data_IF_759397969912
#
_entry.id   IF_759397969912
#
_cell.length_a   1.000
_cell.length_b   1.000
_cell.length_c   1.000
_cell.angle_alpha   90.00
_cell.angle_beta   90.00
_cell.angle_gamma   90.00
#
_symmetry.space_group_name_H-M   'P 1'
#
loop_
_entity.id
_entity.type
_entity.pdbx_description
1 polymer ?
#
# COMPACT_ATOMS: atom_id res chain seq x y z
N UNK A 1 23.90 9.64 -38.38
CA UNK A 1 22.29 10.21 -37.78
C UNK A 1 22.42 9.17 -36.45
N UNK A 2 22.66 9.44 -35.31
CA UNK A 2 21.67 8.72 -34.30
C UNK A 2 21.04 9.00 -33.82
N UNK A 3 19.68 8.40 -34.25
CA UNK A 3 18.69 8.35 -34.01
C UNK A 3 17.99 8.02 -32.30
N UNK A 4 17.57 9.55 -31.24
CA UNK A 4 17.47 9.23 -30.46
C UNK A 4 16.46 7.91 -29.84
N UNK A 5 15.93 7.04 -29.16
CA UNK A 5 15.14 6.69 -29.25
C UNK A 5 14.25 6.73 -27.88
N UNK A 6 13.44 8.27 -28.39
CA UNK A 6 12.90 8.80 -26.86
C UNK A 6 11.58 7.61 -26.67
N UNK A 7 11.59 6.65 -25.76
CA UNK A 7 10.81 5.71 -25.06
C UNK A 7 10.02 6.52 -24.31
N UNK A 8 8.78 6.34 -25.64
CA UNK A 8 7.46 7.25 -24.84
C UNK A 8 6.62 6.30 -23.61
N UNK A 9 6.97 6.36 -22.53
CA UNK A 9 6.24 5.69 -21.91
C UNK A 9 4.46 6.00 -21.35
N UNK A 10 3.95 5.09 -22.54
CA UNK A 10 2.13 5.17 -22.28
C UNK A 10 1.70 4.70 -21.17
N UNK A 11 1.55 5.70 -20.64
CA UNK A 11 0.56 4.86 -18.97
C UNK A 11 -0.91 4.94 -19.55
N UNK A 12 -1.04 3.48 -19.21
CA UNK A 12 -2.58 2.93 -19.20
C UNK A 12 -3.33 3.53 -17.36
N UNK A 13 -4.53 4.24 -18.01
CA UNK A 13 -5.41 4.47 -16.83
C UNK A 13 -5.50 2.97 -16.23
N UNK A 14 -5.96 3.23 -14.75
CA UNK A 14 -6.14 2.07 -13.98
C UNK A 14 -7.64 2.08 -13.22
N UNK A 15 -8.17 1.26 -14.12
CA UNK A 15 -10.01 0.75 -12.65
C UNK A 15 -9.46 0.60 -11.56
N UNK A 16 -10.22 1.82 -10.72
CA UNK A 16 -10.60 0.68 -9.46
C UNK A 16 -12.09 1.17 -9.00
N UNK A 17 -12.72 -0.23 -8.43
CA UNK A 17 -13.47 -0.25 -7.64
C UNK A 17 -14.14 -0.17 -6.04
N UNK A 18 -14.95 1.00 -5.99
CA UNK A 18 -14.59 1.45 -4.58
C UNK A 18 -16.35 0.35 -4.33
N UNK A 19 -15.75 -0.47 -3.30
CA UNK A 19 -16.71 -1.44 -2.78
C UNK A 19 -17.95 -1.17 -1.45
N UNK A 20 -19.45 -1.34 -1.80
CA UNK A 20 -20.16 -1.11 -0.77
C UNK A 20 -20.85 -1.79 0.34
N UNK A 21 -20.27 -2.45 1.26
CA UNK A 21 -21.10 -3.07 2.44
C UNK A 21 -22.29 -2.67 2.88
N UNK A 22 -22.83 -3.31 3.11
CA UNK A 22 -24.09 -3.56 4.03
C UNK A 22 -23.18 -4.70 5.91
N UNK A 23 -23.53 -3.70 6.80
CA UNK A 23 -23.40 -4.03 8.01
C UNK A 23 -21.76 -4.98 7.48
N UNK A 24 -21.05 -4.37 7.56
CA UNK A 24 -19.50 -4.87 7.46
C UNK A 24 -19.09 -6.14 6.77
N UNK A 25 -20.01 -7.14 6.04
CA UNK A 25 -20.02 -8.04 6.09
C UNK A 25 -20.31 -8.61 4.21
N UNK A 26 -21.24 -7.89 3.80
CA UNK A 26 -22.04 -8.08 2.83
C UNK A 26 -21.50 -7.13 1.94
N UNK A 27 -21.11 -7.04 0.86
CA UNK A 27 -20.74 -6.52 -0.42
C UNK A 27 -22.07 -6.48 -1.03
N UNK A 28 -22.61 -5.23 -1.23
CA UNK A 28 -23.78 -4.66 -1.91
C UNK A 28 -23.95 -3.96 -3.16
N UNK A 29 -22.47 -3.75 -3.99
CA UNK A 29 -22.15 -2.74 -5.01
C UNK A 29 -20.87 -2.78 -5.09
N UNK A 30 -20.12 -1.73 -5.85
CA UNK A 30 -19.27 -1.13 -6.71
C UNK A 30 -19.44 -0.13 -7.35
N UNK A 31 -18.79 1.01 -7.10
CA UNK A 31 -18.77 2.21 -7.78
C UNK A 31 -16.91 2.57 -8.70
N UNK A 32 -16.72 2.10 -10.00
CA UNK A 32 -15.92 2.22 -10.69
C UNK A 32 -15.61 3.98 -10.77
N UNK A 33 -14.08 3.54 -11.10
CA UNK A 33 -13.36 4.83 -10.84
C UNK A 33 -12.29 4.31 -11.96
N UNK A 34 -11.64 5.77 -12.55
CA UNK A 34 -10.33 5.68 -12.92
C UNK A 34 -9.35 6.57 -12.40
N UNK A 35 -8.37 6.13 -12.46
CA UNK A 35 -6.91 6.55 -12.22
C UNK A 35 -5.74 6.57 -12.67
N UNK A 36 -5.37 7.50 -12.68
CA UNK A 36 -3.65 7.33 -13.35
C UNK A 36 -2.67 7.12 -12.37
N UNK A 37 -1.62 6.63 -13.13
CA UNK A 37 0.09 6.08 -12.22
C UNK A 37 0.54 7.92 -12.52
N UNK A 38 1.07 8.13 -11.29
CA UNK A 38 1.48 9.63 -11.16
C UNK A 38 3.07 9.33 -10.89
N UNK A 39 2.80 8.40 -10.33
CA UNK A 39 4.36 7.67 -9.89
C UNK A 39 4.72 6.51 -9.21
N UNK A 40 5.73 5.99 -9.51
CA UNK A 40 5.79 4.39 -9.56
C UNK A 40 7.37 3.91 -9.33
N UNK A 41 7.88 3.38 -8.09
CA UNK A 41 9.56 2.80 -8.28
C UNK A 41 9.29 1.19 -8.08
N UNK A 42 9.99 0.62 -9.22
CA UNK A 42 10.05 -0.68 -9.25
C UNK A 42 11.00 -1.33 -8.27
N UNK A 43 11.72 -0.66 -7.93
CA UNK A 43 12.74 -1.70 -6.94
C UNK A 43 11.94 -1.31 -5.42
N UNK A 44 11.01 -0.71 -5.14
CA UNK A 44 10.28 -0.83 -3.88
C UNK A 44 9.23 -1.75 -3.99
N UNK A 45 8.83 -1.49 -5.52
CA UNK A 45 7.59 -2.70 -6.03
C UNK A 45 6.27 -1.49 -5.09
N UNK A 46 5.90 0.13 -5.55
CA UNK A 46 5.39 0.71 -5.24
C UNK A 46 5.03 1.81 -6.08
N UNK A 47 3.52 1.96 -5.98
CA UNK A 47 2.68 3.08 -6.87
C UNK A 47 1.76 3.86 -6.25
N UNK A 48 1.83 5.12 -6.82
CA UNK A 48 0.71 6.27 -6.71
C UNK A 48 0.08 6.47 -7.13
N UNK A 49 -1.30 6.28 -7.22
CA UNK A 49 -2.33 6.63 -8.07
C UNK A 49 -3.44 7.58 -7.86
N UNK A 50 -3.60 8.26 -9.09
CA UNK A 50 -4.51 9.66 -8.69
C UNK A 50 -5.71 9.41 -9.45
N UNK A 51 -6.75 9.09 -8.45
CA UNK A 51 -8.55 9.42 -8.91
C UNK A 51 -8.86 10.55 -9.96
N UNK A 52 -9.48 10.40 -10.98
CA UNK A 52 -9.57 11.08 -11.67
C UNK A 52 -11.11 12.18 -10.96
N UNK A 53 -11.69 11.55 -10.80
CA UNK A 53 -12.52 11.92 -10.14
C UNK A 53 -12.80 12.85 -8.99
N UNK A 54 -12.59 14.09 -9.26
CA UNK A 54 -12.11 14.96 -7.71
C UNK A 54 -13.20 15.99 -7.19
N UNK A 55 -14.12 15.66 -7.82
CA UNK A 55 -15.43 16.44 -7.47
C UNK A 55 -16.13 15.38 -5.97
N UNK A 56 -16.28 14.57 -5.72
CA UNK A 56 -16.82 13.78 -4.58
C UNK A 56 -15.01 13.65 -3.73
N UNK A 57 -15.53 14.02 -2.80
CA UNK A 57 -14.07 13.49 -1.64
C UNK A 57 -14.31 12.39 -1.31
N UNK A 58 -13.56 11.24 -1.39
CA UNK A 58 -13.12 9.83 -0.57
C UNK A 58 -13.88 9.94 0.99
N UNK A 59 -14.60 9.62 1.39
CA UNK A 59 -15.54 9.78 2.77
C UNK A 59 -14.31 9.09 3.93
N UNK A 60 -13.72 8.21 2.96
CA UNK A 60 -12.49 7.40 4.35
C UNK A 60 -11.37 7.69 3.88
N UNK A 61 -10.29 7.85 4.48
CA UNK A 61 -8.55 7.99 4.26
C UNK A 61 -7.88 7.51 5.75
N UNK A 62 -6.91 6.23 5.02
CA UNK A 62 -6.15 5.91 5.84
C UNK A 62 -5.63 6.61 6.74
N UNK A 63 -5.45 6.27 8.10
CA UNK A 63 -4.40 6.70 9.24
C UNK A 63 -3.10 6.13 8.85
N UNK A 64 -2.07 7.52 8.75
CA UNK A 64 -0.91 6.81 8.92
C UNK A 64 -0.72 6.64 10.30
N UNK A 65 0.75 5.48 10.52
CA UNK A 65 1.19 5.33 12.13
C UNK A 65 2.35 6.32 11.68
N UNK A 66 2.32 7.13 13.14
CA UNK A 66 3.20 7.96 13.61
C UNK A 66 4.81 7.72 13.12
N UNK A 67 5.38 8.92 12.11
CA UNK A 67 6.43 8.92 12.19
C UNK A 67 7.25 9.01 13.36
N UNK A 68 7.09 10.36 14.24
CA UNK A 68 7.42 10.32 15.56
C UNK A 68 7.68 8.86 16.55
N UNK A 69 7.01 7.99 16.08
CA UNK A 69 7.12 6.76 16.56
C UNK A 69 8.52 5.58 16.06
N UNK A 70 9.54 6.88 16.11
CA UNK A 70 11.08 5.89 15.48
C UNK A 70 11.21 4.70 15.51
N UNK A 71 10.67 3.40 15.73
CA UNK A 71 10.91 2.04 16.04
C UNK A 71 9.98 1.41 15.32
N UNK A 72 8.57 1.95 14.68
CA UNK A 72 8.00 1.26 14.29
C UNK A 72 6.85 0.55 15.09
N UNK A 73 5.95 -0.11 14.61
CA UNK A 73 5.28 -1.09 15.18
C UNK A 73 6.10 -2.58 15.83
N UNK A 74 5.61 -2.51 16.58
CA UNK A 74 6.70 -4.01 17.88
C UNK A 74 5.95 -4.67 16.75
N UNK A 75 6.95 -6.22 16.85
CA UNK A 75 6.77 -7.52 17.06
C UNK A 75 5.90 -8.10 17.93
N UNK A 76 4.91 -8.69 17.49
CA UNK A 76 3.88 -9.29 18.32
C UNK A 76 2.61 -8.07 18.50
N UNK A 77 2.55 -7.06 17.86
CA UNK A 77 1.60 -6.59 17.34
C UNK A 77 0.48 -6.85 16.58
N UNK A 78 -0.72 -6.90 17.39
CA UNK A 78 -1.94 -7.63 16.26
C UNK A 78 -2.08 -6.71 15.12
N UNK A 79 -2.13 -7.18 13.90
CA UNK A 79 -1.99 -6.38 12.70
C UNK A 79 -3.41 -7.01 11.73
N UNK A 80 -3.77 -6.11 10.81
CA UNK A 80 -4.74 -6.56 10.13
C UNK A 80 -4.67 -6.36 8.86
N UNK A 81 -4.65 -7.45 7.65
CA UNK A 81 -4.56 -6.85 6.49
C UNK A 81 -6.08 -6.74 5.92
N UNK A 82 -6.07 -6.00 4.86
CA UNK A 82 -7.12 -5.87 3.82
C UNK A 82 -6.69 -6.04 2.42
N UNK A 83 -7.45 -6.48 1.84
CA UNK A 83 -7.12 -6.34 0.31
C UNK A 83 -8.48 -7.86 -0.17
N UNK A 84 -8.32 -7.63 -1.73
CA UNK A 84 -9.01 -8.63 -2.40
C UNK A 84 -8.59 -9.97 -3.04
N UNK A 85 -8.21 -10.18 -2.00
CA UNK A 85 -8.04 -12.19 -2.14
C UNK A 85 -8.33 -12.74 -3.16
N UNK A 86 -7.69 -13.57 -4.26
CA UNK A 86 -8.48 -14.00 -5.37
C UNK A 86 -9.47 -13.29 -6.01
N UNK A 87 -9.21 -11.61 -5.87
CA UNK A 87 -10.47 -11.27 -6.80
C UNK A 87 -11.66 -11.13 -5.87
N UNK A 88 -11.78 -11.56 -4.94
CA UNK A 88 -12.69 -11.47 -4.02
C UNK A 88 -13.48 -10.02 -3.36
N UNK A 89 -14.29 -9.62 -3.24
CA UNK A 89 -14.44 -7.95 -2.41
C UNK A 89 -13.52 -8.32 -1.31
N UNK A 90 -12.72 -6.75 -0.64
CA UNK A 90 -11.76 -6.69 -0.36
C UNK A 90 -12.17 -7.18 1.31
N UNK A 91 -11.53 -7.87 2.00
CA UNK A 91 -12.07 -8.63 3.52
C UNK A 91 -10.98 -8.50 4.35
N UNK A 92 -10.53 -8.07 5.68
CA UNK A 92 -9.60 -8.04 6.65
C UNK A 92 -9.01 -9.56 6.94
N UNK A 93 -8.18 -9.68 7.35
CA UNK A 93 -7.21 -11.04 8.06
C UNK A 93 -6.69 -10.33 9.00
N UNK A 94 -6.66 -11.48 10.15
CA UNK A 94 -5.79 -10.76 11.17
C UNK A 94 -4.54 -12.06 11.24
N UNK A 95 -3.70 -10.68 12.28
CA UNK A 95 -2.22 -11.59 12.39
C UNK A 95 -1.48 -10.93 13.53
N UNK A 96 -0.28 -11.57 13.26
CA UNK A 96 1.07 -10.63 13.85
C UNK A 96 1.62 -9.99 13.35
N UNK A 97 2.51 -9.23 13.42
CA UNK A 97 3.60 -8.27 13.07
C UNK A 97 4.59 -9.46 13.63
N UNK A 98 5.11 -10.39 12.73
CA UNK A 98 5.97 -11.47 13.17
C UNK A 98 7.56 -11.65 13.03
N UNK A 99 8.15 -9.99 12.34
CA UNK A 99 9.31 -9.77 12.14
C UNK A 99 9.33 -9.00 11.06
N UNK A 100 10.68 -8.58 10.42
CA UNK A 100 11.48 -7.61 9.71
C UNK A 100 12.25 -8.22 8.73
N UNK A 101 12.93 -7.82 7.99
CA UNK A 101 13.00 -8.29 6.38
C UNK A 101 13.81 -7.37 5.45
N UNK A 102 14.86 -8.39 4.52
CA UNK A 102 14.87 -7.01 3.33
C UNK A 102 14.34 -7.47 2.48
N UNK A 103 13.87 -7.55 1.02
CA UNK A 103 14.07 -7.90 -0.53
C UNK A 103 15.21 -8.00 -0.84
N UNK A 104 15.14 -8.75 -1.91
CA UNK A 104 16.83 -9.00 -3.28
C UNK A 104 17.19 -7.81 -3.31
N UNK A 105 16.54 -6.16 -2.93
CA UNK A 105 17.38 -5.11 -3.35
C UNK A 105 17.77 -4.38 -2.45
N UNK A 106 17.31 -5.12 -1.02
CA UNK A 106 17.90 -4.40 0.44
C UNK A 106 16.73 -3.58 1.00
N UNK A 107 15.42 -3.37 0.29
CA UNK A 107 14.80 -2.61 0.66
C UNK A 107 14.62 -3.30 1.86
N UNK A 108 13.62 -2.54 3.23
CA UNK A 108 12.85 -3.50 4.07
C UNK A 108 11.65 -3.66 3.88
N UNK A 109 11.38 -4.51 4.89
CA UNK A 109 9.54 -5.85 4.56
C UNK A 109 9.87 -5.28 6.44
N UNK A 110 7.50 -5.47 6.45
CA UNK A 110 7.12 -6.65 7.18
C UNK A 110 6.91 -7.82 7.04
N UNK A 111 7.09 -8.90 7.95
CA UNK A 111 6.65 -10.05 7.46
C UNK A 111 5.27 -9.85 8.69
N UNK A 112 4.00 -10.58 8.32
CA UNK A 112 2.84 -10.87 9.22
C UNK A 112 2.25 -11.67 8.71
N UNK A 113 1.92 -12.39 10.23
CA UNK A 113 1.45 -14.11 10.14
C UNK A 113 0.14 -13.49 9.74
N UNK A 114 -0.84 -12.56 9.53
CA UNK A 114 -2.23 -12.63 9.12
C UNK A 114 -2.35 -12.86 7.83
N UNK A 115 -3.44 -13.80 7.30
CA UNK A 115 -3.45 -14.45 5.73
C UNK A 115 -3.38 -13.52 5.02
N UNK A 116 -2.79 -13.73 4.06
CA UNK A 116 -2.40 -13.08 2.47
C UNK A 116 -2.14 -13.70 1.43
N UNK A 117 -2.73 -14.15 0.33
CA UNK A 117 -3.21 -14.93 -0.28
C UNK A 117 -2.77 -13.79 -2.29
N UNK A 118 -2.69 -14.33 -2.94
CA UNK A 118 -2.57 -13.84 -4.07
C UNK A 118 -4.02 -12.95 -4.74
N UNK A 119 -3.88 -11.74 -4.54
CA UNK A 119 -4.87 -10.33 -4.92
C UNK A 119 -4.51 -9.43 -3.76
N UNK A 120 -3.91 -9.87 -2.69
CA UNK A 120 -3.59 -8.78 -1.77
C UNK A 120 -2.97 -8.04 -1.92
N UNK A 121 -1.99 -7.82 -2.93
CA UNK A 121 -0.61 -7.37 -2.79
C UNK A 121 -1.34 -6.07 -3.34
N UNK A 122 -0.56 -4.59 -3.27
CA UNK A 122 -1.10 -3.40 -2.90
C UNK A 122 -2.33 -3.04 -1.90
N UNK A 123 -2.93 -3.70 -1.31
CA UNK A 123 -3.58 -4.12 -0.11
C UNK A 123 -3.04 -2.92 1.00
N UNK A 124 -3.78 -3.33 2.20
CA UNK A 124 -3.26 -2.49 2.92
C UNK A 124 -2.97 -3.13 4.31
N UNK A 125 -1.96 -2.83 5.11
CA UNK A 125 -1.97 -3.51 6.49
C UNK A 125 -2.00 -2.40 7.44
N UNK A 126 -2.50 -3.22 8.76
CA UNK A 126 -2.81 -1.78 9.55
C UNK A 126 -3.07 -2.34 10.89
N UNK A 127 -2.62 -1.82 11.94
CA UNK A 127 -1.99 -1.64 13.55
C UNK A 127 -3.30 -1.31 13.84
N UNK A 128 -3.83 -2.12 15.25
CA UNK A 128 -4.61 -1.31 15.84
C UNK A 128 -4.25 -0.07 17.32
N UNK A 129 -4.30 0.69 17.22
CA UNK A 129 -3.29 1.75 18.18
C UNK A 129 -3.31 1.88 19.40
N UNK A 130 -3.27 2.77 20.37
CA UNK A 130 -3.41 3.12 21.22
C UNK A 130 -4.17 4.54 21.24
N UNK A 131 -4.23 5.22 20.43
CA UNK A 131 -4.95 6.18 20.58
C UNK A 131 -6.32 5.66 19.84
N UNK A 132 -6.70 4.20 19.67
CA UNK A 132 -8.06 3.57 19.47
C UNK A 132 -8.37 3.97 17.88
N UNK A 133 -7.60 3.78 17.29
CA UNK A 133 -7.58 4.24 15.62
C UNK A 133 -6.92 3.03 14.71
N UNK A 134 -7.11 2.21 13.32
CA UNK A 134 -6.31 1.70 12.99
C UNK A 134 -5.44 2.61 11.89
N UNK A 135 -4.08 2.20 12.11
CA UNK A 135 -2.68 2.99 11.25
C UNK A 135 -2.72 2.09 10.53
N UNK A 136 -2.00 2.79 9.17
CA UNK A 136 -1.55 2.39 8.27
C UNK A 136 -0.65 1.72 8.50
N UNK A 137 0.47 0.92 8.44
CA UNK A 137 2.28 0.42 8.77
C UNK A 137 2.74 -0.37 7.55
N UNK A 138 1.83 -0.47 6.50
CA UNK A 138 2.31 -0.87 5.40
C UNK A 138 1.43 -1.22 4.57
N UNK A 139 2.23 -1.77 3.40
CA UNK A 139 1.47 -2.47 1.58
C UNK A 139 1.95 -4.03 1.66
N UNK A 140 0.96 -5.02 1.39
CA UNK A 140 1.28 -6.14 1.01
C UNK A 140 1.76 -6.35 -0.05
N UNK A 141 3.13 -7.14 -0.40
CA UNK A 141 3.58 -6.56 -1.43
C UNK A 141 3.74 -7.93 -1.79
N UNK A 142 4.10 -9.33 -1.06
CA UNK A 142 4.19 -10.59 -1.08
C UNK A 142 4.34 -11.34 -0.27
N UNK A 143 4.06 -12.91 -0.79
CA UNK A 143 3.85 -13.68 0.00
C UNK A 143 5.09 -15.08 -0.29
N UNK A 144 5.36 -15.53 0.56
CA UNK A 144 6.45 -16.75 0.92
C UNK A 144 5.85 -18.16 0.09
N UNK A 145 6.01 -18.46 -0.68
CA UNK A 145 5.89 -19.78 -1.48
C UNK A 145 6.89 -20.85 -1.33
N UNK A 146 6.49 -22.09 -0.71
CA UNK A 146 6.81 -23.40 -0.84
C UNK A 146 6.97 -24.11 -2.08
N UNK A 147 8.18 -25.02 -2.61
CA UNK A 147 7.78 -25.93 -3.51
C UNK A 147 7.87 -25.24 -5.02
N UNK A 148 6.46 -25.81 -5.52
CA UNK A 148 6.16 -25.75 -6.90
C UNK A 148 5.07 -24.28 -6.92
N UNK A 149 5.50 -23.33 -6.02
CA UNK A 149 4.49 -21.82 -5.91
C UNK A 149 3.23 -22.03 -5.28
N UNK A 150 3.06 -22.80 -3.91
CA UNK A 150 1.91 -22.86 -3.05
C UNK A 150 2.11 -21.59 -2.29
N UNK A 151 1.29 -21.03 -2.06
CA UNK A 151 1.50 -19.82 -1.12
C UNK A 151 1.33 -20.05 0.70
N UNK A 152 1.89 -20.24 1.17
CA UNK A 152 2.50 -19.87 2.54
C UNK A 152 1.74 -18.45 3.34
N UNK A 153 0.39 -18.45 3.36
CA UNK A 153 -0.66 -17.67 3.73
C UNK A 153 -0.20 -16.72 5.00
N UNK A 154 0.40 -17.58 5.61
CA UNK A 154 0.64 -16.82 7.28
C UNK A 154 2.19 -16.67 7.08
N UNK A 155 2.53 -16.02 5.68
CA UNK A 155 4.10 -15.56 6.02
C UNK A 155 3.99 -14.29 4.79
N UNK A 156 3.09 -13.57 5.30
CA UNK A 156 2.88 -12.63 4.35
C UNK A 156 4.30 -11.33 4.34
N UNK A 157 4.57 -10.47 3.14
CA UNK A 157 4.95 -9.81 3.69
C UNK A 157 4.90 -8.23 2.77
N UNK A 158 4.89 -6.90 3.80
CA UNK A 158 4.34 -5.85 3.70
C UNK A 158 5.74 -4.79 3.59
N UNK A 159 5.51 -3.99 2.18
CA UNK A 159 6.57 -2.85 2.67
C UNK A 159 6.32 -1.63 3.39
N UNK A 160 6.85 -1.45 4.76
CA UNK A 160 6.66 -0.80 5.68
C UNK A 160 6.27 0.65 5.64
N UNK A 161 5.51 1.56 6.23
CA UNK A 161 5.18 3.40 6.12
C UNK A 161 6.14 3.58 5.79
N UNK A 162 7.67 3.03 6.67
CA UNK A 162 8.69 4.07 6.15
C UNK A 162 9.11 4.14 4.60
N UNK A 163 8.85 3.16 4.11
CA UNK A 163 9.53 3.00 2.77
C UNK A 163 8.58 4.05 1.62
N UNK A 164 6.78 3.60 2.39
CA UNK A 164 6.06 4.52 2.11
C UNK A 164 6.37 5.91 1.70
N UNK A 165 6.37 6.55 2.65
CA UNK A 165 7.39 7.51 2.85
C UNK A 165 8.56 8.24 2.38
N UNK A 166 9.36 7.66 1.90
CA UNK A 166 10.80 7.86 1.45
C UNK A 166 10.12 7.76 0.01
N UNK A 167 9.41 6.73 -0.74
CA UNK A 167 8.72 7.08 -2.34
C UNK A 167 7.96 8.02 -2.24
N UNK A 168 6.92 8.34 -1.28
CA UNK A 168 6.33 9.38 -1.61
C UNK A 168 7.01 11.18 -1.63
N UNK A 169 7.81 11.36 -1.05
CA UNK A 169 8.99 12.52 -0.93
C UNK A 169 10.13 12.26 -1.87
N UNK A 170 10.79 11.40 -2.43
CA UNK A 170 11.58 11.52 -3.30
C UNK A 170 10.77 11.69 -5.10
N UNK A 171 9.47 11.64 -5.09
CA UNK A 171 8.72 11.72 -5.82
C UNK A 171 7.46 13.23 -6.23
N UNK A 172 8.38 13.80 -5.44
CA UNK A 172 7.17 15.27 -4.78
C UNK A 172 6.16 15.14 -4.36
N UNK A 173 5.80 13.91 -3.06
CA UNK A 173 4.11 14.27 -3.12
C UNK A 173 4.33 13.96 -1.71
N UNK A 174 5.62 14.70 -0.68
CA UNK A 174 5.60 14.76 0.57
C UNK A 174 4.10 15.46 1.58
N UNK A 175 3.68 16.70 0.76
CA UNK A 175 2.62 17.02 0.70
C UNK A 175 1.29 16.55 1.24
N UNK A 176 1.03 15.17 1.04
CA UNK A 176 0.52 13.99 1.53
C UNK A 176 0.69 13.51 2.50
N UNK A 177 2.24 13.68 3.47
CA UNK A 177 2.06 13.50 4.26
C UNK A 177 2.04 14.84 5.71
N UNK A 178 1.62 15.58 5.17
CA UNK A 178 1.55 16.94 5.79
C UNK A 178 3.06 17.90 5.93
N UNK A 179 4.20 17.09 5.06
CA UNK A 179 5.22 18.29 4.77
C UNK A 179 4.89 19.50 4.00
N UNK A 180 5.47 20.75 4.47
CA UNK A 180 5.72 22.11 4.04
C UNK A 180 5.97 21.89 1.87
N UNK A 181 5.21 22.38 1.36
CA UNK A 181 6.01 21.98 0.10
C UNK A 181 7.30 23.15 -0.21
N UNK A 182 8.22 22.09 -0.82
CA UNK A 182 9.68 22.93 -1.43
C UNK A 182 9.29 24.03 -2.19
N UNK A 183 9.39 25.27 -1.44
CA UNK A 183 9.45 26.04 -2.33
C UNK A 183 10.58 26.14 -3.29
N UNK A 184 10.55 25.96 -4.36
CA UNK A 184 11.60 26.34 -5.52
C UNK A 184 12.08 27.99 -5.38
N UNK A 185 13.30 28.39 -4.73
CA UNK A 185 13.78 29.49 -5.25
C UNK A 185 13.32 29.78 -6.58
N UNK A 186 12.89 30.47 -7.17
CA UNK A 186 13.17 31.31 -8.57
C UNK A 186 14.43 31.89 -8.32
N UNK A 187 15.47 31.78 -8.75
CA UNK A 187 16.84 32.05 -8.95
C UNK A 187 16.69 33.26 -10.52
#
# INVERSE_FOLDING_TARGET
>A
DQKEHVETETRRPVNIDLWEYNNFSTAVGTIGRIANIVAYDKGRDLALLQVEDTERKMPYVATLYPEDKDEGPWIFSTVYAVGAGLGKPPFPTMGLLSGYGKDTHGNDLYLASSPIIFGNSGGSLYVYSSRRVYELIGVPSMVSAYGWGTAVTHMGWARPISQIRIFLRDNKYGYILGDEPEIEEIE
#
